data_IF_828146518668
#
_entry.id   IF_828146518668
#
_cell.length_a   1.000
_cell.length_b   1.000
_cell.length_c   1.000
_cell.angle_alpha   90.00
_cell.angle_beta   90.00
_cell.angle_gamma   90.00
#
_symmetry.space_group_name_H-M   'P 1'
#
loop_
_entity.id
_entity.type
_entity.pdbx_description
1 polymer ?
#
# COMPACT_ATOMS: atom_id res chain seq x y z
N UNK A 1 23.14 -20.33 31.16
CA UNK A 1 23.54 -20.99 32.73
C UNK A 1 25.09 -21.14 31.65
N UNK A 2 25.66 -20.89 31.83
CA UNK A 2 27.50 -21.01 31.90
C UNK A 2 28.11 -20.72 30.40
N UNK A 3 28.81 -19.77 30.26
CA UNK A 3 30.37 -19.36 29.88
C UNK A 3 31.36 -20.58 29.29
N UNK A 4 31.91 -20.68 28.50
CA UNK A 4 33.01 -21.62 28.20
C UNK A 4 33.83 -20.73 28.00
N UNK A 5 35.40 -20.73 28.52
CA UNK A 5 36.56 -20.22 28.17
C UNK A 5 37.47 -21.62 28.05
N UNK A 6 37.86 -20.98 27.02
CA UNK A 6 39.37 -21.30 26.57
C UNK A 6 40.60 -20.32 26.36
N UNK A 7 41.69 -19.84 27.41
CA UNK A 7 42.55 -19.13 27.12
C UNK A 7 44.05 -19.93 26.47
N UNK A 8 44.64 -19.02 25.80
CA UNK A 8 45.92 -18.59 25.24
C UNK A 8 46.80 -19.89 25.21
N UNK A 9 47.63 -20.46 24.15
CA UNK A 9 48.58 -20.34 24.10
C UNK A 9 49.21 -20.57 22.96
N UNK A 10 49.74 -18.62 22.24
CA UNK A 10 51.21 -18.35 21.45
C UNK A 10 50.85 -19.00 20.04
N UNK A 11 50.77 -18.06 19.33
CA UNK A 11 51.16 -17.53 18.15
C UNK A 11 51.60 -18.62 17.04
N UNK A 12 51.24 -18.48 15.51
CA UNK A 12 50.69 -17.61 14.70
C UNK A 12 50.29 -18.34 13.31
N UNK A 13 48.85 -18.06 13.15
CA UNK A 13 48.23 -18.62 12.11
C UNK A 13 47.90 -16.86 10.98
N UNK A 14 48.09 -17.01 10.04
CA UNK A 14 48.09 -15.73 9.27
C UNK A 14 47.18 -16.48 8.18
N UNK A 15 45.65 -16.07 8.93
CA UNK A 15 44.48 -16.35 7.72
C UNK A 15 44.24 -14.85 6.97
N UNK A 16 44.85 -14.60 6.14
CA UNK A 16 44.09 -14.08 5.11
C UNK A 16 43.25 -14.18 4.48
N UNK A 17 41.86 -13.57 5.48
CA UNK A 17 40.22 -13.32 5.07
C UNK A 17 40.07 -12.09 4.64
N UNK A 18 40.39 -11.63 3.41
CA UNK A 18 39.42 -10.14 2.82
C UNK A 18 38.49 -9.81 3.87
N UNK A 19 38.37 -8.36 4.04
CA UNK A 19 37.34 -7.84 4.43
C UNK A 19 36.22 -8.15 3.79
N UNK A 20 34.86 -9.16 3.50
CA UNK A 20 33.85 -9.07 3.52
C UNK A 20 33.55 -7.73 3.49
N UNK A 21 33.33 -7.03 2.04
CA UNK A 21 32.62 -5.79 2.53
C UNK A 21 31.39 -6.39 2.28
N UNK A 22 30.74 -6.07 3.26
CA UNK A 22 29.22 -5.79 3.69
C UNK A 22 28.45 -4.83 2.34
N UNK A 23 28.52 -4.75 1.16
CA UNK A 23 27.95 -4.24 0.11
C UNK A 23 26.53 -3.97 0.89
N UNK A 24 26.16 -3.15 2.01
CA UNK A 24 25.04 -2.58 2.14
C UNK A 24 24.99 -1.13 0.52
N UNK A 25 25.43 -1.21 -0.13
CA UNK A 25 25.07 -0.21 -1.36
C UNK A 25 23.90 0.52 -0.85
N UNK A 26 23.78 1.13 -0.27
CA UNK A 26 22.33 2.09 -0.01
C UNK A 26 23.14 3.38 -1.14
N UNK A 27 22.53 3.42 -2.22
CA UNK A 27 22.77 4.54 -3.21
C UNK A 27 22.04 5.63 -2.53
N UNK A 28 23.00 6.55 -2.55
CA UNK A 28 22.50 8.46 -2.61
C UNK A 28 21.34 8.10 -3.19
N UNK A 29 20.38 8.91 -3.21
CA UNK A 29 20.01 10.21 -2.47
C UNK A 29 18.78 10.62 -2.25
N UNK A 30 19.39 11.52 -1.01
CA UNK A 30 18.15 11.30 -0.19
C UNK A 30 17.25 10.55 0.87
N UNK A 31 17.84 10.31 1.81
CA UNK A 31 17.60 8.90 2.95
C UNK A 31 16.58 8.32 3.64
N UNK A 32 15.57 9.03 2.75
CA UNK A 32 14.21 8.11 2.67
C UNK A 32 13.97 6.97 1.70
N UNK A 33 14.24 6.48 1.96
CA UNK A 33 13.57 4.76 0.91
C UNK A 33 12.51 5.07 0.73
N UNK A 34 11.05 5.44 -0.09
CA UNK A 34 10.10 5.69 0.03
C UNK A 34 9.19 4.94 0.58
N UNK A 35 8.26 4.94 1.13
CA UNK A 35 7.28 3.69 1.73
C UNK A 35 6.87 2.87 0.68
N UNK A 36 6.95 1.35 0.69
CA UNK A 36 6.08 0.81 0.25
C UNK A 36 4.79 0.39 0.26
N UNK A 37 3.72 -0.16 -0.75
CA UNK A 37 2.74 -1.12 -0.09
C UNK A 37 3.17 -1.95 0.41
N UNK A 38 1.99 -2.34 1.31
CA UNK A 38 2.20 -3.75 1.86
C UNK A 38 2.30 -4.68 0.71
N UNK A 39 3.04 -5.83 1.00
CA UNK A 39 3.40 -7.03 -0.16
C UNK A 39 1.92 -8.56 0.14
N UNK A 40 1.21 -8.45 -0.57
CA UNK A 40 0.29 -10.08 -0.46
C UNK A 40 0.95 -10.74 -0.17
N UNK A 41 0.44 -11.90 0.93
CA UNK A 41 1.18 -12.67 1.22
C UNK A 41 2.56 -13.56 0.35
N UNK A 42 1.72 -14.29 -0.84
CA UNK A 42 1.94 -15.06 -2.09
C UNK A 42 3.44 -13.83 -3.02
N UNK A 43 3.07 -12.87 -3.08
CA UNK A 43 3.97 -12.14 -3.24
C UNK A 43 5.30 -12.01 -2.81
N UNK A 44 5.04 -11.72 -1.40
CA UNK A 44 5.98 -11.98 -0.23
C UNK A 44 7.04 -13.04 -0.02
N UNK A 45 6.24 -13.91 -0.43
CA UNK A 45 6.71 -15.80 -0.27
C UNK A 45 7.65 -15.80 -1.30
N UNK A 46 7.45 -14.81 -2.37
CA UNK A 46 7.96 -15.22 -4.05
C UNK A 46 9.87 -14.56 -3.79
N UNK A 47 9.29 -13.06 -2.94
CA UNK A 47 10.45 -12.36 -2.85
C UNK A 47 11.58 -12.69 -1.54
N UNK A 48 10.79 -13.90 -1.28
CA UNK A 48 11.93 -14.85 0.28
C UNK A 48 12.21 -15.34 -0.55
N UNK A 49 12.69 -16.37 -2.25
CA UNK A 49 12.89 -16.73 -3.03
C UNK A 49 14.17 -16.40 -3.46
N UNK A 50 14.66 -15.01 -2.93
CA UNK A 50 15.49 -14.07 -3.43
C UNK A 50 16.90 -14.09 -2.03
N UNK A 51 16.17 -14.11 -0.94
CA UNK A 51 16.96 -13.84 -0.12
C UNK A 51 17.90 -15.21 0.63
N UNK A 52 18.95 -14.57 1.15
CA UNK A 52 19.31 -15.97 2.25
C UNK A 52 18.99 -16.23 3.70
N UNK A 53 18.98 -17.12 3.94
CA UNK A 53 18.56 -17.61 5.21
C UNK A 53 19.55 -18.63 6.35
N UNK A 54 19.21 -18.79 7.32
CA UNK A 54 20.42 -19.26 7.96
C UNK A 54 20.38 -20.87 7.52
N UNK A 55 18.86 -21.09 7.76
CA UNK A 55 18.10 -22.10 7.53
C UNK A 55 17.09 -22.59 6.83
N UNK A 56 17.34 -22.66 5.32
CA UNK A 56 16.30 -22.63 4.91
C UNK A 56 14.85 -23.53 4.65
N UNK A 57 15.24 -24.32 5.56
CA UNK A 57 14.32 -25.75 5.66
C UNK A 57 13.26 -25.16 7.25
N UNK A 58 13.81 -24.27 7.85
CA UNK A 58 13.27 -23.63 9.03
C UNK A 58 12.56 -22.60 9.16
N UNK A 59 13.76 -21.47 8.87
CA UNK A 59 13.44 -20.27 8.97
C UNK A 59 12.49 -19.53 7.49
N UNK A 60 12.79 -19.97 6.54
CA UNK A 60 11.96 -19.02 5.78
C UNK A 60 10.40 -19.71 5.80
N UNK A 61 9.78 -21.05 5.99
CA UNK A 61 8.92 -21.07 6.02
C UNK A 61 8.02 -20.09 7.21
N UNK A 62 9.21 -20.16 8.68
CA UNK A 62 8.79 -19.85 9.44
C UNK A 62 8.23 -17.96 9.58
N UNK A 63 9.22 -17.67 8.57
CA UNK A 63 8.63 -15.85 8.20
C UNK A 63 7.95 -15.85 6.97
N UNK A 64 7.45 -16.73 6.43
CA UNK A 64 6.76 -16.40 5.33
C UNK A 64 4.90 -16.38 6.45
N UNK A 65 5.41 -17.90 7.06
CA UNK A 65 4.21 -17.82 8.10
C UNK A 65 3.62 -16.68 8.91
N UNK A 66 4.69 -16.00 9.00
CA UNK A 66 4.36 -15.21 10.46
C UNK A 66 4.64 -14.01 9.57
N UNK A 67 4.82 -13.48 8.44
CA UNK A 67 4.38 -12.39 7.48
C UNK A 67 2.96 -12.45 7.41
N UNK A 68 2.77 -13.62 7.05
CA UNK A 68 0.75 -13.87 6.51
C UNK A 68 0.30 -13.65 7.44
N UNK A 69 0.38 -14.06 8.88
CA UNK A 69 -0.32 -13.86 10.24
C UNK A 69 -0.59 -12.34 10.14
N UNK A 70 0.45 -11.82 10.21
CA UNK A 70 0.69 -10.01 10.65
C UNK A 70 0.54 -9.31 9.93
N UNK A 71 0.11 -9.45 8.28
CA UNK A 71 -0.54 -9.12 7.45
C UNK A 71 -2.15 -8.80 7.41
N UNK A 72 -2.60 -10.10 7.51
CA UNK A 72 -3.63 -10.40 8.04
C UNK A 72 -4.72 -10.05 8.61
N UNK A 73 -3.73 -9.64 10.08
CA UNK A 73 -4.12 -9.28 11.32
C UNK A 73 -4.16 -7.67 11.34
N UNK A 74 -2.77 -6.84 10.82
CA UNK A 74 -3.01 -5.38 10.94
C UNK A 74 -3.85 -5.12 9.81
N UNK A 75 -3.66 -5.28 8.25
CA UNK A 75 -4.90 -4.75 7.58
C UNK A 75 -6.09 -5.03 7.83
N UNK A 76 -6.15 -6.26 8.51
CA UNK A 76 -7.71 -7.00 8.49
C UNK A 76 -7.87 -6.30 9.91
N UNK A 77 -7.59 -5.66 10.92
CA UNK A 77 -7.80 -4.81 12.01
C UNK A 77 -8.00 -3.15 11.89
N UNK A 78 -7.46 -2.95 10.34
CA UNK A 78 -7.21 -1.68 10.21
C UNK A 78 -8.23 -0.50 9.70
N UNK A 79 -8.48 0.06 10.41
CA UNK A 79 -9.62 1.32 9.69
C UNK A 79 -9.17 2.15 8.74
N UNK A 80 -7.83 2.34 9.54
CA UNK A 80 -7.23 3.66 8.57
C UNK A 80 -6.04 3.58 7.80
N UNK A 81 -5.87 3.46 6.76
CA UNK A 81 -4.95 3.58 5.57
C UNK A 81 -4.22 5.18 5.00
N UNK A 82 -3.08 5.25 5.85
CA UNK A 82 -2.54 6.89 4.84
C UNK A 82 -1.16 6.39 4.71
N UNK A 83 -1.64 6.75 3.04
CA UNK A 83 -0.64 6.39 2.25
C UNK A 83 -0.37 7.89 1.12
N UNK A 84 -0.32 9.02 1.80
CA UNK A 84 -0.58 9.84 1.32
C UNK A 84 1.38 10.53 0.99
N UNK A 85 1.47 11.55 0.25
CA UNK A 85 3.03 11.49 0.04
C UNK A 85 4.37 10.48 -0.21
N UNK A 86 3.17 9.23 -0.01
CA UNK A 86 4.41 8.04 -0.52
C UNK A 86 5.45 7.69 -1.87
N UNK A 87 5.11 9.12 -2.56
CA UNK A 87 5.73 9.06 -4.24
C UNK A 87 5.39 7.86 -4.72
N UNK A 88 3.90 7.04 -4.67
CA UNK A 88 3.85 6.01 -5.30
C UNK A 88 3.32 6.52 -6.77
N UNK A 89 3.84 5.70 -7.48
CA UNK A 89 2.96 5.64 -9.15
C UNK A 89 2.04 4.18 -9.17
N UNK A 90 1.57 3.81 -10.44
CA UNK A 90 1.12 3.25 -11.01
C UNK A 90 1.02 1.52 -10.51
N UNK A 91 2.21 0.99 -10.32
CA UNK A 91 3.06 -0.25 -9.93
C UNK A 91 2.78 -0.40 -8.61
N UNK A 92 2.96 0.54 -7.75
CA UNK A 92 2.81 0.25 -6.21
C UNK A 92 1.47 0.56 -5.83
N UNK A 93 0.27 1.58 -6.70
CA UNK A 93 -1.21 0.69 -7.10
C UNK A 93 -1.66 -0.71 -6.60
N UNK A 94 -0.96 -1.31 -7.94
CA UNK A 94 -1.51 -2.47 -8.21
C UNK A 94 -1.05 -2.88 -7.49
N UNK A 95 0.23 -3.31 -6.75
CA UNK A 95 0.45 -3.91 -5.11
C UNK A 95 -0.36 -3.58 -4.26
N UNK A 96 -1.06 -2.43 -3.31
CA UNK A 96 -1.97 -1.86 -2.95
C UNK A 96 -3.28 -2.43 -3.37
N UNK A 97 -3.76 -2.67 -4.49
CA UNK A 97 -4.99 -3.60 -4.90
C UNK A 97 -4.94 -4.62 -4.64
N UNK A 98 -3.56 -5.72 -4.38
CA UNK A 98 -3.14 -6.64 -4.00
C UNK A 98 -4.09 -7.44 -2.64
N UNK A 99 -4.05 -6.38 -2.01
CA UNK A 99 -3.93 -6.19 -0.55
C UNK A 99 -4.71 -5.48 0.01
N UNK A 100 -6.12 -4.70 -0.34
CA UNK A 100 -7.28 -3.97 -0.16
C UNK A 100 -8.66 -5.41 -0.08
N UNK A 101 -8.50 -6.27 -0.25
CA UNK A 101 -9.11 -7.51 -0.10
C UNK A 101 -8.84 -8.13 1.61
N UNK A 102 -7.53 -7.99 1.71
CA UNK A 102 -7.83 -8.09 2.92
C UNK A 102 -7.77 -7.19 3.98
N UNK A 103 -7.92 -6.04 3.84
CA UNK A 103 -8.42 -5.14 4.95
C UNK A 103 -10.29 -4.65 5.02
N UNK A 104 -10.58 -5.57 5.78
CA UNK A 104 -11.87 -5.59 6.18
C UNK A 104 -12.48 -4.91 6.92
N UNK A 105 -12.07 -4.34 7.52
CA UNK A 105 -12.54 -3.22 8.74
C UNK A 105 -11.97 -1.35 7.84
N UNK A 106 -11.57 -1.58 6.77
CA UNK A 106 -11.46 -0.27 6.20
C UNK A 106 -12.53 1.12 6.11
N UNK A 107 -12.12 1.54 6.73
CA UNK A 107 -13.40 2.73 6.82
C UNK A 107 -12.77 3.58 6.20
N UNK A 108 -11.18 4.37 6.25
CA UNK A 108 -10.67 5.43 6.19
C UNK A 108 -9.18 5.20 4.78
N UNK A 109 -9.26 5.99 3.52
CA UNK A 109 -8.03 5.01 2.61
C UNK A 109 -7.73 7.04 2.19
N UNK A 110 -6.53 7.17 2.64
CA UNK A 110 -6.04 8.24 2.31
C UNK A 110 -4.64 8.34 1.38
N UNK A 111 -4.70 8.14 -0.33
CA UNK A 111 -3.89 8.03 -1.50
C UNK A 111 -3.50 9.97 -1.35
N UNK A 112 -3.55 10.24 -1.05
CA UNK A 112 -3.00 12.09 -1.41
C UNK A 112 -1.60 12.29 -1.73
N UNK A 113 -1.56 13.25 -2.80
CA UNK A 113 0.07 13.22 -2.97
C UNK A 113 0.74 12.40 -3.63
N UNK A 114 0.05 11.05 -4.30
CA UNK A 114 0.82 10.26 -5.27
C UNK A 114 0.32 10.66 -6.94
N UNK A 115 0.88 9.85 -7.65
CA UNK A 115 1.04 9.85 -8.95
C UNK A 115 0.66 8.61 -10.04
N UNK A 116 -0.99 8.20 -8.94
CA UNK A 116 -1.06 6.50 -9.21
C UNK A 116 -2.22 7.19 -11.00
N UNK A 117 -2.81 8.28 -10.92
CA UNK A 117 -3.32 8.27 -12.11
C UNK A 117 -4.51 7.64 -12.38
N UNK A 118 -4.75 7.04 -13.43
CA UNK A 118 -6.36 6.65 -13.71
C UNK A 118 -6.11 5.23 -13.15
N UNK A 119 -4.76 4.57 -13.37
CA UNK A 119 -4.34 2.87 -12.84
C UNK A 119 -4.81 3.09 -11.32
N UNK A 120 -4.80 3.68 -10.73
CA UNK A 120 -5.37 3.50 -8.89
C UNK A 120 -6.69 4.10 -9.40
N UNK A 121 -7.50 4.49 -9.69
CA UNK A 121 -9.11 4.37 -9.94
C UNK A 121 -9.36 3.38 -10.38
N UNK A 122 -8.68 2.60 -11.59
CA UNK A 122 -9.39 1.34 -12.13
C UNK A 122 -8.80 -0.01 -11.08
N UNK A 123 -7.37 0.22 -10.25
CA UNK A 123 -7.42 -0.74 -9.14
C UNK A 123 -8.34 -0.68 -7.80
N UNK A 124 -8.76 0.37 -8.00
CA UNK A 124 -9.34 0.80 -6.30
C UNK A 124 -11.21 -0.02 -6.88
N UNK A 125 -11.38 0.42 -8.08
CA UNK A 125 -13.03 -0.12 -8.61
C UNK A 125 -12.65 -1.50 -8.86
N UNK A 126 -11.57 -2.45 -9.51
CA UNK A 126 -11.42 -3.52 -9.45
C UNK A 126 -11.41 -4.47 -8.19
N UNK A 127 -10.67 -3.81 -7.08
CA UNK A 127 -10.66 -4.52 -5.75
C UNK A 127 -12.09 -4.09 -5.12
N UNK A 128 -13.22 -3.08 -5.27
CA UNK A 128 -14.38 -2.71 -4.93
C UNK A 128 -15.38 -3.73 -5.33
N UNK A 129 -15.00 -4.19 -6.52
CA UNK A 129 -16.24 -4.98 -7.53
C UNK A 129 -15.86 -6.27 -6.73
N UNK A 130 -14.62 -6.95 -7.87
CA UNK A 130 -14.57 -8.53 -7.89
C UNK A 130 -13.74 -8.86 -6.46
N UNK A 131 -13.16 -8.45 -5.60
CA UNK A 131 -13.04 -9.22 -4.39
C UNK A 131 -14.17 -8.76 -2.76
N UNK A 132 -15.02 -7.59 -3.47
CA UNK A 132 -16.10 -7.09 -2.68
C UNK A 132 -14.92 -6.49 -1.31
N UNK A 133 -13.79 -5.63 -1.68
CA UNK A 133 -13.10 -4.97 -0.82
C UNK A 133 -14.01 -3.75 -0.93
N UNK A 134 -13.17 -2.86 0.29
CA UNK A 134 -14.18 -1.43 0.08
C UNK A 134 -15.36 -1.46 0.94
N UNK A 135 -16.02 -2.59 1.14
CA UNK A 135 -17.33 -2.27 1.40
C UNK A 135 -17.92 -1.45 2.97
N UNK A 136 -17.08 -1.33 3.58
CA UNK A 136 -16.85 -0.56 5.26
C UNK A 136 -16.41 0.63 4.63
N UNK A 137 -15.77 1.02 3.57
CA UNK A 137 -15.27 2.23 3.01
C UNK A 137 -16.01 3.38 3.23
N UNK A 138 -15.66 4.59 4.34
CA UNK A 138 -16.69 5.83 4.73
C UNK A 138 -15.95 7.11 3.68
N UNK A 139 -14.69 6.99 3.94
CA UNK A 139 -13.61 7.96 3.24
C UNK A 139 -12.57 7.30 2.74
N UNK A 140 -12.61 8.03 1.24
CA UNK A 140 -11.55 8.03 0.30
C UNK A 140 -10.81 9.43 0.04
N UNK A 141 -9.93 9.14 0.00
CA UNK A 141 -9.08 10.37 -0.53
C UNK A 141 -8.13 10.02 -1.67
N UNK A 142 -8.07 10.76 -2.61
CA UNK A 142 -7.44 10.59 -4.10
C UNK A 142 -6.81 11.86 -4.51
N UNK A 143 -6.80 13.13 -3.82
CA UNK A 143 -6.69 14.35 -4.22
C UNK A 143 -5.25 14.43 -4.73
N UNK A 144 -3.92 14.78 -5.35
CA UNK A 144 -3.59 15.45 -6.66
C UNK A 144 -2.81 14.19 -6.74
N UNK A 145 -3.46 13.19 -7.38
CA UNK A 145 -2.80 12.33 -7.95
C UNK A 145 -2.63 11.85 -9.59
N UNK A 146 -3.32 13.02 -10.23
CA UNK A 146 -3.08 12.88 -11.71
C UNK A 146 -3.88 12.14 -12.31
N UNK A 147 -4.90 12.16 -11.76
CA UNK A 147 -6.65 11.30 -12.60
C UNK A 147 -6.80 12.32 -13.27
N UNK A 148 -7.36 11.48 -14.21
CA UNK A 148 -7.74 12.56 -15.88
C UNK A 148 -9.33 12.31 -15.98
N UNK A 149 -9.70 13.08 -16.94
CA UNK A 149 -10.99 12.87 -17.12
C UNK A 149 -11.66 11.38 -17.43
N UNK A 150 -11.15 10.26 -17.51
CA UNK A 150 -11.27 9.07 -17.87
C UNK A 150 -11.06 8.27 -16.80
N UNK A 151 -10.90 8.62 -15.87
CA UNK A 151 -10.38 8.02 -14.35
C UNK A 151 -11.75 8.71 -13.91
N UNK A 152 -12.22 9.90 -13.68
CA UNK A 152 -13.26 10.29 -13.01
C UNK A 152 -14.41 10.14 -13.47
N UNK A 153 -14.50 9.62 -14.87
CA UNK A 153 -15.98 8.96 -15.31
C UNK A 153 -15.80 7.66 -15.19
N UNK A 154 -14.94 7.22 -15.02
CA UNK A 154 -14.65 5.45 -14.59
C UNK A 154 -15.30 5.67 -12.89
N UNK A 155 -14.68 6.24 -11.83
CA UNK A 155 -15.39 6.41 -10.93
C UNK A 155 -17.10 7.09 -10.51
N UNK A 156 -17.51 8.35 -11.42
CA UNK A 156 -19.05 8.37 -11.75
C UNK A 156 -19.64 7.20 -11.94
N UNK A 157 -19.20 6.32 -13.07
CA UNK A 157 -20.08 5.50 -13.49
C UNK A 157 -19.99 4.11 -12.33
N UNK A 158 -18.86 4.20 -11.49
CA UNK A 158 -18.62 3.17 -10.96
C UNK A 158 -20.07 3.52 -9.42
N UNK A 159 -19.64 4.92 -9.37
CA UNK A 159 -20.63 5.87 -7.93
C UNK A 159 -21.90 5.28 -8.46
N UNK A 160 -22.34 5.04 -9.64
CA UNK A 160 -23.46 5.28 -9.96
C UNK A 160 -24.50 3.48 -9.63
N UNK A 161 -23.63 2.54 -9.36
CA UNK A 161 -23.86 1.71 -8.61
C UNK A 161 -23.54 1.31 -7.52
N UNK A 162 -24.58 0.89 -6.48
CA UNK A 162 -25.12 0.77 -5.38
C UNK A 162 -23.77 -0.36 -4.10
N UNK A 163 -23.74 -1.09 -5.25
CA UNK A 163 -22.90 -2.17 -4.95
C UNK A 163 -21.49 -1.50 -4.65
N UNK A 164 -21.26 -0.91 -5.49
CA UNK A 164 -19.22 -0.55 -5.30
C UNK A 164 -19.19 0.71 -3.99
N UNK A 165 -18.62 0.01 -3.07
CA UNK A 165 -18.30 1.23 -2.04
C UNK A 165 -19.76 1.68 -1.13
N UNK A 166 -20.73 0.98 -0.93
CA UNK A 166 -21.81 1.71 -0.66
C UNK A 166 -21.75 2.63 0.58
N UNK A 167 -20.96 2.12 1.68
CA UNK A 167 -20.64 3.17 2.91
C UNK A 167 -19.83 4.58 2.66
N UNK A 168 -19.42 4.57 1.46
CA UNK A 168 -18.60 5.74 1.28
C UNK A 168 -20.14 6.98 1.22
N UNK A 169 -19.26 8.18 2.15
CA UNK A 169 -19.77 9.22 2.29
C UNK A 169 -19.08 10.60 1.77
N UNK A 170 -17.34 10.37 1.74
CA UNK A 170 -16.44 11.57 2.06
C UNK A 170 -15.83 10.88 0.28
N UNK A 171 -15.59 11.92 -0.31
CA UNK A 171 -14.77 11.72 -1.64
C UNK A 171 -13.75 12.92 -1.61
N UNK A 172 -12.63 12.91 -1.62
CA UNK A 172 -11.18 13.76 -1.81
C UNK A 172 -11.18 13.86 -3.48
N UNK A 173 -11.34 14.63 -4.35
CA UNK A 173 -10.76 14.69 -6.06
C UNK A 173 -10.01 15.94 -6.52
N UNK A 174 -9.42 16.95 -5.48
CA UNK A 174 -9.50 18.13 -5.97
C UNK A 174 -7.73 17.84 -6.08
N UNK A 175 -7.41 18.87 -7.26
CA UNK A 175 -5.75 18.69 -7.53
C UNK A 175 -5.74 17.68 -9.05
N UNK A 176 -6.49 17.12 -9.17
CA UNK A 176 -6.53 16.16 -10.61
C UNK A 176 -6.30 16.65 -11.80
N UNK A 177 -6.40 16.12 -12.57
CA UNK A 177 -5.79 16.62 -14.13
C UNK A 177 -7.14 16.54 -14.86
N UNK A 178 -8.61 16.37 -14.25
CA UNK A 178 -9.61 16.49 -14.90
C UNK A 178 -10.16 17.97 -15.21
N UNK A 179 -10.54 18.21 -16.20
CA UNK A 179 -11.84 19.20 -16.41
C UNK A 179 -12.30 19.40 -15.57
N UNK A 180 -13.15 20.77 -15.42
CA UNK A 180 -14.08 21.09 -14.86
C UNK A 180 -15.97 20.64 -14.96
N UNK A 181 -15.69 20.22 -15.94
CA UNK A 181 -17.32 19.71 -16.82
C UNK A 181 -17.04 18.26 -16.32
N UNK A 182 -16.07 17.52 -15.85
CA UNK A 182 -15.70 16.15 -15.22
C UNK A 182 -15.86 16.29 -13.70
N UNK A 183 -15.36 17.05 -13.51
CA UNK A 183 -16.19 17.26 -12.05
C UNK A 183 -17.21 17.77 -11.37
N UNK A 184 -17.88 18.30 -12.30
CA UNK A 184 -19.28 18.86 -12.09
C UNK A 184 -20.26 17.54 -12.14
N UNK A 185 -20.00 16.77 -13.64
CA UNK A 185 -20.39 15.54 -13.50
C UNK A 185 -20.12 14.73 -12.24
N UNK A 186 -19.48 14.62 -11.87
CA UNK A 186 -18.96 13.81 -10.24
C UNK A 186 -19.35 14.37 -9.05
N UNK A 187 -19.46 15.54 -9.20
CA UNK A 187 -20.34 16.15 -8.08
C UNK A 187 -21.72 16.01 -7.90
N UNK A 188 -22.29 15.91 -9.50
CA UNK A 188 -24.03 15.73 -9.60
C UNK A 188 -23.68 14.10 -9.22
N UNK A 189 -23.25 13.31 -9.44
CA UNK A 189 -23.63 11.48 -8.94
C UNK A 189 -23.07 11.63 -7.31
N UNK A 190 -22.27 12.36 -6.89
CA UNK A 190 -22.30 12.56 -5.83
C UNK A 190 -23.15 12.97 -4.76
N UNK A 191 -24.03 14.08 -5.01
CA UNK A 191 -24.82 14.38 -4.12
C UNK A 191 -26.18 13.75 -4.53
N UNK A 192 -26.46 12.57 -5.89
CA UNK A 192 -28.07 11.67 -6.08
C UNK A 192 -27.42 10.42 -4.94
N UNK A 193 -25.73 10.35 -5.03
CA UNK A 193 -25.45 9.32 -3.46
C UNK A 193 -25.23 9.92 -2.27
N UNK A 194 -25.80 10.86 -2.18
CA UNK A 194 -25.13 11.92 -0.75
C UNK A 194 -23.74 11.46 -0.09
N UNK A 195 -23.38 11.71 -1.32
CA UNK A 195 -21.61 11.82 -0.82
C UNK A 195 -21.11 12.77 -0.74
N UNK A 196 -20.25 13.17 0.53
CA UNK A 196 -19.62 14.99 0.42
C UNK A 196 -18.18 14.54 -0.75
N UNK A 197 -18.13 15.61 -1.86
CA UNK A 197 -17.61 15.88 -2.36
C UNK A 197 -16.35 16.76 -1.88
N UNK A 198 -15.45 16.77 -1.53
CA UNK A 198 -14.17 17.96 -1.15
C UNK A 198 -14.51 18.51 0.00
N UNK A 199 -15.16 17.95 0.94
CA UNK A 199 -15.25 18.58 2.21
C UNK A 199 -15.16 18.20 3.49
N UNK A 200 -13.69 17.60 2.72
CA UNK A 200 -12.70 17.09 4.21
C UNK A 200 -12.59 17.99 5.23
N UNK A 201 -12.57 17.76 6.39
CA UNK A 201 -12.27 18.16 7.53
C UNK A 201 -11.15 18.43 7.21
N UNK A 202 -10.40 19.47 7.83
CA UNK A 202 -9.15 19.60 8.45
C UNK A 202 -8.51 18.67 9.85
N UNK A 203 -7.37 17.65 9.86
CA UNK A 203 -7.49 16.79 10.51
C UNK A 203 -6.52 17.64 11.49
N UNK A 204 -6.83 18.30 12.98
CA UNK A 204 -6.30 18.75 13.88
C UNK A 204 -5.61 17.70 14.48
#
# INVERSE_FOLDING_TARGET
>A
MRICVCARHTHTCTCARAPRKCLLQVGHESGESPRQPPLHPDVFEAHLASKHFTSDKADRPLVSWLYRITVSSVLGGSQILRYGLSRWGPHEFVTLGSVLPLCTQLQQLRLSNNAGGDTMVQVLLAAAREHGALQSLSELDIHNNGVTDDGIAALSAALSDPQVMPQLTQLGSVGNKASEASLDALDDVCARRMVLLDRWRPII
#
